data_IF_176685396017
#
_entry.id   IF_176685396017
#
_cell.length_a   1.000
_cell.length_b   1.000
_cell.length_c   1.000
_cell.angle_alpha   90.00
_cell.angle_beta   90.00
_cell.angle_gamma   90.00
#
_symmetry.space_group_name_H-M   'P 1'
#
loop_
_entity.id
_entity.type
_entity.pdbx_description
1 polymer ?
#
# COMPACT_ATOMS: atom_id res chain seq x y z
N UNK A 1 1.25 28.01 -5.65
CA UNK A 1 2.07 27.83 -4.89
C UNK A 1 1.61 28.07 -2.95
N UNK A 2 1.02 29.31 -3.19
CA UNK A 2 0.03 29.53 -1.62
C UNK A 2 -1.08 28.88 -1.59
N UNK A 3 -1.57 28.26 -2.42
CA UNK A 3 -2.74 26.77 -1.70
C UNK A 3 -1.65 25.81 -1.38
N UNK A 4 -0.96 25.69 -1.85
CA UNK A 4 0.15 24.04 -1.40
C UNK A 4 0.94 24.86 -0.03
N UNK A 5 1.21 25.84 -0.05
CA UNK A 5 1.71 26.63 1.25
C UNK A 5 0.81 26.43 2.51
N UNK A 6 -0.38 26.64 2.04
CA UNK A 6 -1.87 26.55 3.02
C UNK A 6 -2.15 25.26 3.71
N UNK A 7 -2.29 24.48 2.83
CA UNK A 7 -2.10 23.35 3.13
C UNK A 7 -0.89 22.76 4.08
N UNK A 8 0.25 22.62 4.14
CA UNK A 8 1.18 22.38 4.08
C UNK A 8 1.50 22.93 6.08
N UNK A 9 0.90 24.24 6.07
CA UNK A 9 0.38 25.05 7.45
C UNK A 9 -0.47 24.07 8.03
N UNK A 10 -1.40 23.67 7.39
CA UNK A 10 -2.48 22.94 7.83
C UNK A 10 -2.20 21.43 8.39
N UNK A 11 -1.48 21.02 8.03
CA UNK A 11 -0.38 19.62 8.11
C UNK A 11 0.21 19.83 10.05
N UNK A 12 1.17 20.90 9.80
CA UNK A 12 1.94 21.57 10.46
C UNK A 12 1.05 21.97 11.84
N UNK A 13 0.05 22.48 11.47
CA UNK A 13 -0.64 23.04 12.74
C UNK A 13 -1.52 21.88 13.84
N UNK A 14 -1.89 21.55 12.58
CA UNK A 14 -2.88 20.12 13.09
C UNK A 14 -2.63 18.83 13.29
N UNK A 15 -1.53 18.23 12.53
CA UNK A 15 -1.26 16.77 12.45
C UNK A 15 0.41 17.09 13.15
N UNK A 16 1.00 17.67 13.80
CA UNK A 16 2.05 17.33 14.33
C UNK A 16 2.60 16.66 15.78
N UNK A 17 2.85 15.98 15.98
CA UNK A 17 2.96 15.17 17.23
C UNK A 17 5.04 15.36 17.59
N UNK A 18 5.45 15.03 18.93
CA UNK A 18 6.58 15.49 19.13
C UNK A 18 7.27 13.97 19.60
N UNK A 19 8.43 13.11 19.23
CA UNK A 19 8.75 12.39 19.80
C UNK A 19 10.47 12.54 20.40
N UNK A 20 10.62 12.27 21.68
CA UNK A 20 11.78 12.37 22.82
C UNK A 20 12.51 11.25 22.25
N UNK A 21 13.69 11.26 21.60
CA UNK A 21 14.18 10.05 21.76
C UNK A 21 16.29 10.88 21.63
N UNK A 22 16.45 9.90 22.87
CA UNK A 22 18.36 10.13 23.21
C UNK A 22 18.19 11.17 23.53
N UNK A 23 17.47 12.24 24.18
CA UNK A 23 17.60 13.73 24.50
C UNK A 23 17.50 14.58 23.61
N UNK A 24 16.61 13.98 22.46
CA UNK A 24 16.46 15.07 21.62
C UNK A 24 15.05 15.02 21.09
N UNK A 25 14.17 15.89 20.73
CA UNK A 25 12.83 16.12 19.98
C UNK A 25 12.47 16.37 18.82
N UNK A 26 12.04 15.00 18.45
CA UNK A 26 11.61 15.07 16.96
C UNK A 26 10.42 15.55 16.31
N UNK A 27 9.78 16.32 15.78
CA UNK A 27 8.83 16.46 15.46
C UNK A 27 8.15 15.88 13.95
N UNK A 28 7.43 15.49 14.15
CA UNK A 28 6.62 14.21 13.04
C UNK A 28 5.38 14.15 12.41
N UNK A 29 4.31 13.76 11.59
CA UNK A 29 3.23 13.58 11.35
C UNK A 29 2.41 12.66 11.31
N UNK A 30 0.89 12.61 12.06
CA UNK A 30 0.00 11.80 12.09
C UNK A 30 -1.28 11.67 11.51
N UNK A 31 -2.07 11.21 10.97
CA UNK A 31 -3.51 11.42 10.71
C UNK A 31 -3.70 11.61 12.03
N UNK A 32 -4.77 12.74 11.44
CA UNK A 32 -5.78 13.05 12.92
C UNK A 32 -6.81 13.20 12.52
N UNK A 33 -7.91 13.38 12.85
CA UNK A 33 -9.88 13.74 12.80
C UNK A 33 -9.95 14.25 14.32
N UNK A 34 -10.79 15.70 14.39
CA UNK A 34 -11.18 16.00 15.74
C UNK A 34 -12.37 16.26 15.49
N UNK A 35 -13.25 16.11 14.71
CA UNK A 35 -14.70 16.18 14.09
C UNK A 35 -15.51 15.17 15.40
N UNK A 36 -16.86 15.52 15.54
CA UNK A 36 -17.55 14.69 16.40
C UNK A 36 -18.66 13.68 15.76
N UNK A 37 -19.07 12.38 16.54
CA UNK A 37 -19.78 11.50 16.06
C UNK A 37 -19.66 10.52 14.71
N UNK A 38 -20.30 9.86 14.14
CA UNK A 38 -20.04 8.50 13.60
C UNK A 38 -20.03 9.93 11.81
N UNK A 39 -19.35 9.08 10.84
CA UNK A 39 -18.92 9.78 9.57
C UNK A 39 -20.81 9.46 8.71
N UNK A 40 -20.93 10.66 8.12
CA UNK A 40 -22.19 10.86 7.68
C UNK A 40 -22.41 9.78 6.23
N UNK A 41 -21.25 9.31 5.79
CA UNK A 41 -21.57 8.52 4.68
C UNK A 41 -21.60 7.08 5.16
N UNK A 42 -20.99 6.71 5.99
CA UNK A 42 -21.11 4.80 6.43
C UNK A 42 -21.79 4.99 8.14
N UNK A 43 -22.92 6.47 8.03
CA UNK A 43 -23.55 6.53 9.74
C UNK A 43 -23.95 5.45 10.61
N UNK A 44 -24.52 4.40 9.60
CA UNK A 44 -25.50 2.62 9.87
C UNK A 44 -24.26 2.05 10.50
N UNK A 45 -23.26 2.19 9.55
CA UNK A 45 -21.75 1.00 10.12
C UNK A 45 -21.15 1.24 11.02
N UNK A 46 -21.13 2.62 11.17
CA UNK A 46 -20.15 3.62 12.55
C UNK A 46 -20.94 3.19 13.52
N UNK A 47 -22.04 3.89 13.70
CA UNK A 47 -23.06 3.48 14.67
C UNK A 47 -23.42 1.58 15.81
N UNK A 48 -23.45 1.37 14.47
CA UNK A 48 -23.16 -0.74 14.86
C UNK A 48 -22.06 -1.05 15.21
N UNK A 49 -20.97 -0.40 14.68
CA UNK A 49 -19.37 -1.27 15.36
C UNK A 49 -19.47 -0.65 16.84
N UNK A 50 -19.66 0.32 17.03
CA UNK A 50 -19.69 1.49 18.19
C UNK A 50 -20.88 0.23 18.98
N UNK A 51 -21.65 -0.52 19.33
CA UNK A 51 -22.39 -1.39 20.11
C UNK A 51 -21.62 -1.60 21.22
N UNK A 52 -20.27 -1.84 20.85
CA UNK A 52 -19.14 -2.75 21.48
C UNK A 52 -19.12 -1.97 22.68
N UNK A 53 -19.05 -0.79 22.15
CA UNK A 53 -18.43 0.62 23.74
C UNK A 53 -20.18 0.93 24.18
N UNK A 54 -19.69 1.11 26.07
CA UNK A 54 -20.52 1.17 26.53
C UNK A 54 -21.02 2.69 26.92
N UNK A 55 -19.48 3.70 27.04
CA UNK A 55 -19.86 5.40 27.33
C UNK A 55 -19.71 5.77 25.82
N UNK A 56 -20.15 6.69 25.85
CA UNK A 56 -20.54 8.01 24.91
C UNK A 56 -19.39 8.69 24.85
N UNK A 57 -18.34 8.48 25.53
CA UNK A 57 -16.88 9.11 25.35
C UNK A 57 -15.74 7.41 24.73
N UNK A 58 -15.93 6.32 25.28
CA UNK A 58 -15.47 5.23 24.33
C UNK A 58 -16.06 5.58 22.80
N UNK A 59 -17.49 5.51 22.47
CA UNK A 59 -18.07 5.62 21.22
C UNK A 59 -17.24 6.62 20.33
N UNK A 60 -17.23 8.10 20.70
CA UNK A 60 -17.11 9.36 20.61
C UNK A 60 -15.17 9.31 20.09
N UNK A 61 -14.59 8.56 20.76
CA UNK A 61 -12.99 8.54 20.48
C UNK A 61 -12.82 7.05 19.62
N UNK A 62 -13.88 6.51 18.86
CA UNK A 62 -13.62 5.54 18.39
C UNK A 62 -14.42 5.83 16.86
N UNK A 63 -15.44 6.83 17.35
CA UNK A 63 -16.00 7.18 15.68
C UNK A 63 -14.26 8.67 15.24
N UNK A 64 -13.65 9.01 16.43
CA UNK A 64 -12.71 9.59 15.75
C UNK A 64 -11.45 9.11 15.10
N UNK A 65 -11.17 7.72 15.96
CA UNK A 65 -10.30 7.05 15.14
C UNK A 65 -10.68 6.10 13.75
N UNK A 66 -12.03 5.92 13.29
CA UNK A 66 -12.59 5.63 12.12
C UNK A 66 -12.63 6.68 10.99
N UNK A 67 -12.56 8.05 11.52
CA UNK A 67 -12.58 9.25 10.72
C UNK A 67 -10.85 9.31 10.18
N UNK A 68 -10.16 9.47 11.27
CA UNK A 68 -8.67 8.83 11.09
C UNK A 68 -8.23 8.26 10.29
N UNK A 69 -8.37 6.66 10.54
CA UNK A 69 -8.23 6.04 9.25
C UNK A 69 -9.13 6.27 8.05
N UNK A 70 -9.89 6.91 8.02
CA UNK A 70 -10.26 7.66 6.65
C UNK A 70 -9.43 8.55 5.91
N UNK A 71 -8.86 9.47 7.05
CA UNK A 71 -8.19 10.53 6.10
C UNK A 71 -6.58 10.17 6.10
N UNK A 72 -6.27 8.68 6.59
CA UNK A 72 -4.80 7.97 6.18
C UNK A 72 -5.02 7.08 4.65
N UNK A 73 -6.06 7.16 3.87
CA UNK A 73 -6.99 6.61 2.82
C UNK A 73 -6.92 5.33 3.09
N UNK A 74 -6.63 4.35 4.33
CA UNK A 74 -6.53 3.13 5.05
C UNK A 74 -7.82 2.67 5.77
N UNK A 75 -8.54 2.97 5.16
CA UNK A 75 -9.85 2.56 5.89
C UNK A 75 -10.69 1.17 5.66
N UNK A 76 -10.65 0.04 6.63
CA UNK A 76 -9.56 -0.28 7.29
C UNK A 76 -8.51 -1.32 7.13
N UNK A 77 -7.52 -1.00 8.13
CA UNK A 77 -6.31 -2.38 7.77
C UNK A 77 -6.02 -2.67 9.29
N UNK A 78 -5.36 -3.53 9.54
CA UNK A 78 -4.76 -3.89 10.49
C UNK A 78 -3.55 -3.11 11.13
N UNK A 79 -2.82 -2.08 10.22
CA UNK A 79 -1.93 -1.24 10.02
C UNK A 79 -2.41 -0.64 11.32
N UNK A 80 -3.44 -0.19 11.24
CA UNK A 80 -4.01 1.21 12.83
C UNK A 80 -4.77 0.45 13.96
N UNK A 81 -4.61 -1.29 14.04
CA UNK A 81 -4.75 -1.83 15.11
C UNK A 81 -4.13 -1.62 16.36
N UNK A 82 -4.22 -1.47 17.27
CA UNK A 82 -3.31 -1.52 18.43
C UNK A 82 -3.83 -2.57 19.98
N UNK A 83 -3.94 -3.83 19.94
CA UNK A 83 -3.98 -5.19 20.88
C UNK A 83 -2.81 -5.31 21.22
N UNK A 84 -2.68 -4.67 22.58
CA UNK A 84 -1.15 -5.22 23.36
C UNK A 84 -0.04 -5.12 22.30
N UNK A 85 -0.01 -3.91 22.06
CA UNK A 85 0.90 -3.58 21.35
C UNK A 85 1.21 -4.23 19.80
N UNK A 86 0.42 -5.10 19.37
CA UNK A 86 0.41 -5.48 18.03
C UNK A 86 -0.81 -4.62 16.89
N UNK A 87 -0.35 -4.78 16.13
CA UNK A 87 -1.27 -5.15 14.62
C UNK A 87 -2.34 -6.02 15.13
N UNK A 88 -2.87 -6.75 15.55
CA UNK A 88 -3.77 -8.51 15.74
C UNK A 88 -5.06 -6.84 16.48
N UNK A 89 -5.97 -7.80 16.40
CA UNK A 89 -7.55 -7.47 16.78
C UNK A 89 -8.49 -7.42 15.84
N UNK A 90 -9.60 -6.36 15.62
CA UNK A 90 -10.58 -6.07 14.74
C UNK A 90 -10.48 -4.31 14.99
N UNK A 91 -11.62 -4.06 14.08
CA UNK A 91 -12.08 -2.51 13.87
C UNK A 91 -12.40 -1.60 15.11
N UNK A 92 -12.68 -2.72 16.29
CA UNK A 92 -12.48 -1.96 17.69
C UNK A 92 -11.85 -1.68 18.52
N UNK A 93 -9.82 -2.29 17.82
CA UNK A 93 -8.82 -1.88 18.23
C UNK A 93 -8.26 -0.43 17.34
N UNK A 94 -8.80 0.11 16.54
CA UNK A 94 -8.28 1.25 15.95
C UNK A 94 -7.63 2.40 16.98
N UNK A 95 -6.69 2.82 15.89
CA UNK A 95 -5.25 4.41 17.23
C UNK A 95 -5.23 4.37 16.14
N UNK A 96 -5.44 4.85 15.26
CA UNK A 96 -4.69 5.20 14.00
C UNK A 96 -4.30 7.05 14.76
N UNK A 97 -4.67 7.58 15.22
CA UNK A 97 -4.67 8.66 15.69
C UNK A 97 -2.93 8.78 16.17
N UNK A 98 -2.91 7.08 17.11
CA UNK A 98 -1.70 7.05 18.09
C UNK A 98 -0.26 6.44 16.99
N UNK A 99 -0.34 6.18 15.70
CA UNK A 99 0.52 5.98 15.15
C UNK A 99 1.54 6.67 13.95
N UNK A 100 2.38 7.31 14.42
CA UNK A 100 3.23 8.27 13.62
C UNK A 100 3.64 7.01 11.86
N UNK A 101 3.13 7.13 11.21
CA UNK A 101 3.12 6.21 9.66
C UNK A 101 4.14 6.98 8.82
N UNK A 102 4.64 6.30 8.31
CA UNK A 102 6.32 5.80 7.59
C UNK A 102 5.68 6.79 6.18
N UNK A 103 4.68 6.53 5.34
CA UNK A 103 4.49 7.13 4.17
C UNK A 103 4.44 8.62 4.16
N UNK A 104 3.37 8.98 5.18
CA UNK A 104 2.83 10.14 5.35
C UNK A 104 3.67 11.37 5.50
N UNK A 105 5.02 10.74 6.44
CA UNK A 105 6.37 11.35 7.17
C UNK A 105 7.37 11.85 6.02
N UNK A 106 6.98 10.59 5.10
CA UNK A 106 8.26 10.71 3.35
C UNK A 106 7.49 11.60 3.13
N UNK A 107 6.06 11.85 2.80
CA UNK A 107 5.59 12.94 1.43
C UNK A 107 5.47 14.42 2.42
N UNK A 108 5.67 14.56 3.74
CA UNK A 108 5.16 15.62 4.15
C UNK A 108 6.93 16.38 3.98
N UNK A 109 8.58 15.19 4.21
CA UNK A 109 9.59 15.68 3.76
C UNK A 109 9.36 16.07 2.17
N UNK A 110 8.79 15.27 1.72
CA UNK A 110 9.12 15.72 -0.13
C UNK A 110 7.91 16.81 -0.45
N UNK A 111 7.27 17.16 0.31
CA UNK A 111 6.15 18.52 0.30
C UNK A 111 7.06 19.50 0.04
N UNK A 112 7.84 19.68 1.28
CA UNK A 112 8.83 20.40 1.80
C UNK A 112 9.74 20.78 1.00
N UNK A 113 10.82 19.40 0.23
CA UNK A 113 11.79 19.92 -0.90
C UNK A 113 11.04 20.74 -2.05
N UNK A 114 9.97 20.15 -2.44
CA UNK A 114 9.08 20.71 -3.84
C UNK A 114 8.56 21.78 -3.60
N UNK A 115 8.26 22.83 -2.64
CA UNK A 115 8.24 23.76 -1.87
C UNK A 115 9.30 24.84 -1.54
N UNK A 116 10.47 24.13 -1.34
CA UNK A 116 12.01 24.49 -1.27
C UNK A 116 12.17 24.89 -2.91
N UNK A 117 11.88 24.12 -3.64
CA UNK A 117 12.37 24.07 -5.35
C UNK A 117 11.31 25.09 -5.90
N UNK A 118 10.38 25.21 -5.85
CA UNK A 118 9.48 26.05 -6.05
C UNK A 118 9.45 27.63 -6.20
N UNK A 119 10.07 28.07 -4.22
CA UNK A 119 10.56 29.10 -4.19
C UNK A 119 11.42 29.46 -4.67
N UNK A 120 12.96 29.01 -4.73
CA UNK A 120 14.24 29.05 -5.74
C UNK A 120 13.71 29.28 -7.47
N UNK A 121 12.88 28.76 -7.59
CA UNK A 121 12.99 28.88 -8.85
C UNK A 121 12.08 30.53 -9.22
N UNK A 122 10.87 31.10 -8.22
CA UNK A 122 10.49 32.29 -7.96
C UNK A 122 10.88 33.05 -7.53
N UNK A 123 12.32 33.02 -7.42
CA UNK A 123 13.29 34.03 -6.27
C UNK A 123 13.09 34.45 -5.47
N UNK A 124 12.84 33.69 -4.37
CA UNK A 124 12.22 33.72 -2.80
C UNK A 124 13.41 33.38 -2.11
N UNK A 125 14.68 33.95 -2.16
CA UNK A 125 15.57 33.23 -0.94
C UNK A 125 14.97 32.65 0.04
N UNK A 126 14.20 33.85 0.94
CA UNK A 126 13.71 33.56 2.33
C UNK A 126 12.67 32.25 2.40
N UNK A 127 12.02 32.25 1.85
CA UNK A 127 11.10 31.07 1.38
C UNK A 127 11.69 29.86 1.22
N UNK A 128 12.39 29.89 0.36
CA UNK A 128 13.24 28.43 -0.19
C UNK A 128 14.41 27.80 1.10
N UNK A 129 15.13 29.09 1.81
CA UNK A 129 15.59 28.56 3.08
C UNK A 129 14.79 28.20 3.95
N UNK A 130 13.87 28.58 4.55
CA UNK A 130 12.55 27.79 5.08
C UNK A 130 12.41 26.68 5.24
N UNK A 131 11.93 26.42 3.92
CA UNK A 131 11.21 25.27 2.94
C UNK A 131 12.55 24.25 3.29
N UNK A 132 13.75 24.51 2.61
CA UNK A 132 15.16 23.75 2.91
C UNK A 132 15.35 22.99 4.77
N UNK A 133 15.34 24.24 5.31
CA UNK A 133 15.47 23.60 6.97
C UNK A 133 14.05 22.95 7.51
N UNK A 134 12.96 22.80 7.20
CA UNK A 134 12.09 22.00 7.58
C UNK A 134 12.02 20.40 6.92
N UNK A 135 12.67 20.53 5.46
CA UNK A 135 12.68 19.37 5.19
C UNK A 135 13.91 18.60 5.75
N UNK A 136 14.92 19.48 6.03
CA UNK A 136 15.83 18.83 6.51
C UNK A 136 15.85 18.10 7.66
N UNK A 137 15.60 18.89 8.55
CA UNK A 137 14.84 18.30 10.48
C UNK A 137 13.76 17.23 10.27
N UNK A 138 12.90 17.26 8.82
CA UNK A 138 11.99 15.82 8.91
C UNK A 138 12.73 14.55 8.49
N UNK A 139 13.63 15.10 7.43
CA UNK A 139 14.78 13.90 7.37
C UNK A 139 15.33 12.82 8.17
N UNK A 140 16.19 14.19 9.03
CA UNK A 140 16.47 13.35 10.92
C UNK A 140 15.47 13.20 11.35
N UNK A 141 14.08 13.39 11.25
CA UNK A 141 12.80 12.88 12.50
C UNK A 141 12.63 11.30 11.74
N UNK A 142 12.87 11.58 10.36
CA UNK A 142 12.44 10.33 9.83
C UNK A 142 13.78 8.98 9.94
N UNK A 143 14.66 9.84 9.90
CA UNK A 143 16.17 8.84 10.45
C UNK A 143 16.11 7.93 11.42
N UNK A 144 15.47 9.17 12.84
CA UNK A 144 15.77 8.73 13.97
C UNK A 144 14.53 7.84 14.61
N UNK A 145 13.29 8.66 14.18
CA UNK A 145 12.28 7.75 14.95
C UNK A 145 11.89 6.54 13.65
N UNK A 146 11.71 6.39 12.77
CA UNK A 146 11.11 5.36 12.02
C UNK A 146 12.17 4.27 11.07
N UNK A 147 13.31 4.64 10.78
CA UNK A 147 14.63 3.82 10.32
C UNK A 147 14.96 2.93 11.65
N UNK A 148 14.81 1.62 11.28
CA UNK A 148 14.93 0.30 12.09
C UNK A 148 16.10 -0.34 11.35
N UNK A 149 17.25 0.14 12.16
CA UNK A 149 18.67 -0.44 11.62
C UNK A 149 18.80 -2.16 11.11
N UNK A 150 18.26 -3.10 12.30
CA UNK A 150 18.22 -4.21 12.11
C UNK A 150 17.32 -5.22 11.00
N UNK A 151 16.58 -4.72 11.20
CA UNK A 151 15.18 -4.57 10.30
C UNK A 151 15.64 -4.25 9.00
N UNK A 152 16.43 -3.17 8.69
CA UNK A 152 16.39 -3.00 7.30
C UNK A 152 15.70 -1.83 6.81
N UNK A 153 14.32 -1.27 7.38
CA UNK A 153 13.63 -1.00 6.49
C UNK A 153 13.16 0.54 7.50
N UNK A 154 12.29 1.29 6.82
CA UNK A 154 11.32 2.03 8.25
C UNK A 154 10.04 1.81 8.56
N UNK A 155 9.70 1.62 9.63
CA UNK A 155 8.65 1.23 9.98
C UNK A 155 8.01 2.09 11.04
N UNK A 156 6.43 2.19 11.23
CA UNK A 156 5.30 3.06 11.87
C UNK A 156 5.71 3.25 13.15
N UNK A 157 5.59 4.14 14.05
CA UNK A 157 5.83 3.78 14.94
C UNK A 157 4.38 4.18 15.89
N UNK A 158 4.52 3.38 17.16
CA UNK A 158 3.18 3.48 17.74
C UNK A 158 3.69 4.13 19.27
N UNK A 159 2.96 5.18 19.13
CA UNK A 159 3.08 6.64 20.54
C UNK A 159 2.83 5.76 21.74
N UNK A 160 1.75 4.72 21.93
CA UNK A 160 1.38 4.61 22.85
C UNK A 160 2.31 3.32 23.45
N UNK A 161 2.82 2.58 22.71
CA UNK A 161 3.67 1.34 23.62
C UNK A 161 4.86 2.01 23.21
N UNK A 162 5.47 3.23 22.80
CA UNK A 162 6.88 3.66 22.73
C UNK A 162 7.78 2.32 21.61
N UNK A 163 6.73 2.22 20.84
CA UNK A 163 7.89 0.94 19.62
C UNK A 163 7.49 1.19 18.28
N UNK A 164 8.51 0.73 17.82
CA UNK A 164 8.37 0.46 15.93
C UNK A 164 7.63 -0.79 15.78
N UNK A 165 6.82 -0.39 14.59
CA UNK A 165 5.50 -1.80 14.58
C UNK A 165 6.57 -2.20 13.56
N UNK A 166 7.00 -3.13 13.84
CA UNK A 166 7.50 -4.42 13.07
C UNK A 166 6.94 -4.93 11.72
N UNK A 167 6.20 -4.62 10.49
CA UNK A 167 4.87 -5.58 10.66
C UNK A 167 5.26 -4.80 8.90
N UNK A 168 5.31 -5.38 8.24
CA UNK A 168 5.29 -5.25 6.30
C UNK A 168 3.83 -4.94 5.67
N UNK A 169 4.30 -3.10 5.16
CA UNK A 169 3.18 -2.51 4.70
C UNK A 169 4.33 -2.41 3.71
N UNK A 170 3.87 -2.36 2.05
CA UNK A 170 4.25 -1.73 0.99
C UNK A 170 4.88 0.07 1.26
N UNK A 171 4.49 0.67 1.99
CA UNK A 171 5.00 2.27 2.26
C UNK A 171 5.89 1.66 3.30
N UNK A 172 6.40 1.15 3.87
CA UNK A 172 7.77 0.36 4.82
C UNK A 172 8.98 1.21 4.00
N UNK A 173 8.82 1.36 2.36
CA UNK A 173 9.96 1.80 1.86
C UNK A 173 9.29 3.25 0.99
N UNK A 174 8.13 3.92 1.20
CA UNK A 174 7.81 5.06 0.71
C UNK A 174 9.45 5.95 0.81
N UNK A 175 9.94 6.39 2.32
CA UNK A 175 11.08 6.84 1.72
C UNK A 175 12.14 6.94 0.82
N UNK A 176 12.24 5.53 -0.33
CA UNK A 176 13.07 5.97 -1.14
C UNK A 176 12.34 6.35 -2.40
N UNK A 177 10.86 6.30 -2.33
CA UNK A 177 10.38 7.31 -3.38
C UNK A 177 9.92 8.78 -3.08
N UNK A 178 10.34 8.93 -2.20
CA UNK A 178 9.99 10.58 -2.21
C UNK A 178 11.58 11.09 -1.45
N UNK A 179 12.90 10.24 -1.54
CA UNK A 179 13.83 10.49 -1.68
C UNK A 179 14.13 11.08 -0.25
N UNK A 180 13.20 10.43 0.54
CA UNK A 180 13.46 10.69 2.03
C UNK A 180 14.28 10.26 3.05
N UNK A 181 15.47 9.99 2.44
CA UNK A 181 16.91 9.34 2.99
C UNK A 181 18.01 9.92 3.04
N UNK A 182 19.25 9.74 3.57
CA UNK A 182 20.65 9.90 3.27
C UNK A 182 20.75 9.43 2.03
N UNK A 183 20.90 10.47 0.31
CA UNK A 183 21.17 9.74 -0.30
C UNK A 183 22.41 9.12 -0.86
N UNK A 184 23.51 9.78 0.13
CA UNK A 184 24.63 9.60 0.33
C UNK A 184 25.13 8.30 0.79
N UNK A 185 24.34 7.44 1.38
CA UNK A 185 24.25 6.04 1.64
C UNK A 185 23.32 5.44 1.17
N UNK A 186 22.88 5.45 -0.22
CA UNK A 186 21.83 4.88 -0.67
C UNK A 186 21.99 3.30 -0.85
N UNK A 187 23.45 3.00 -1.49
CA UNK A 187 23.59 1.57 -1.68
C UNK A 187 22.89 0.55 0.06
N UNK A 188 24.02 1.22 0.70
CA UNK A 188 23.55 1.05 2.14
C UNK A 188 21.61 0.35 2.29
N UNK A 189 21.16 1.56 2.63
CA UNK A 189 19.43 1.44 2.08
C UNK A 189 19.08 0.68 1.13
N UNK A 190 19.44 0.42 0.26
CA UNK A 190 18.80 -0.39 -0.56
C UNK A 190 18.96 -2.20 -0.22
N UNK A 191 20.57 -2.29 -0.03
CA UNK A 191 21.08 -3.36 0.14
C UNK A 191 20.18 -4.24 1.24
N UNK A 192 19.61 -2.85 2.24
CA UNK A 192 18.64 -3.33 3.96
C UNK A 192 17.40 -3.93 3.29
N UNK A 193 17.08 -2.32 2.43
CA UNK A 193 15.89 -3.17 1.90
C UNK A 193 15.69 -4.09 1.23
N UNK A 194 16.40 -4.77 0.12
CA UNK A 194 16.01 -5.86 -0.79
C UNK A 194 16.56 -6.89 0.14
N UNK A 195 17.30 -7.32 1.24
CA UNK A 195 17.26 -8.64 2.14
C UNK A 195 15.67 -8.25 3.02
N UNK A 196 15.03 -7.53 3.37
CA UNK A 196 13.85 -7.36 4.20
C UNK A 196 12.85 -7.37 2.92
N UNK A 197 12.69 -7.06 2.16
CA UNK A 197 11.80 -7.98 1.02
C UNK A 197 11.61 -9.27 0.55
N UNK A 198 13.32 -9.55 0.81
CA UNK A 198 13.48 -11.26 0.63
C UNK A 198 13.06 -12.18 1.59
N UNK A 199 13.12 -10.94 3.08
CA UNK A 199 12.69 -12.22 4.36
C UNK A 199 11.42 -11.78 4.38
N UNK A 200 10.47 -10.97 3.93
CA UNK A 200 9.22 -11.06 3.79
C UNK A 200 8.27 -11.54 2.87
N UNK A 201 9.18 -12.13 1.77
CA UNK A 201 8.17 -13.00 1.25
C UNK A 201 6.97 -12.64 0.35
N UNK A 202 7.16 -11.48 0.31
CA UNK A 202 5.82 -11.05 -0.47
C UNK A 202 6.06 -11.15 -2.15
N UNK A 203 7.22 -11.43 -2.35
CA UNK A 203 7.30 -11.80 -3.98
C UNK A 203 6.70 -12.63 -4.53
N UNK A 204 6.36 -13.81 -3.65
CA UNK A 204 5.52 -14.94 -3.73
C UNK A 204 3.57 -14.92 -4.98
N UNK A 205 3.99 -13.69 -4.36
CA UNK A 205 2.29 -13.43 -4.53
C UNK A 205 2.52 -13.02 -5.78
N UNK A 206 1.35 -13.67 -7.56
CA UNK A 206 1.62 -13.40 -8.61
C UNK A 206 0.49 -11.87 -8.97
N UNK A 207 -0.28 -11.96 -8.10
CA UNK A 207 -1.18 -11.11 -8.58
C UNK A 207 -0.86 -9.25 -8.51
N UNK A 208 0.26 -9.54 -7.44
CA UNK A 208 0.66 -8.17 -7.36
C UNK A 208 1.37 -8.50 -5.60
N UNK A 209 2.01 -6.90 -5.12
CA UNK A 209 2.42 -6.91 -3.93
C UNK A 209 1.17 -6.64 -2.66
N UNK A 210 0.84 -7.46 -2.16
CA UNK A 210 -0.24 -7.66 -0.46
C UNK A 210 -0.48 -6.09 -0.35
N UNK A 211 -1.18 -5.77 0.50
CA UNK A 211 -1.36 -4.73 1.11
C UNK A 211 -0.48 -4.56 2.28
N UNK A 212 -0.58 -5.91 3.39
CA UNK A 212 -0.28 -6.56 4.36
C UNK A 212 -0.16 -7.96 4.58
N UNK A 213 -0.01 -8.35 5.35
CA UNK A 213 0.17 -10.14 5.59
C UNK A 213 -0.62 -10.77 6.19
N UNK A 214 -1.99 -10.06 6.97
CA UNK A 214 -2.74 -10.01 7.91
C UNK A 214 -3.90 -10.23 7.47
N UNK A 215 -4.59 -11.72 7.90
CA UNK A 215 -6.01 -11.86 7.39
C UNK A 215 -7.11 -11.87 7.80
N UNK A 216 -7.45 -10.23 7.79
CA UNK A 216 -8.15 -9.83 9.26
C UNK A 216 -10.01 -9.57 8.21
N UNK A 217 -9.49 -9.93 6.71
CA UNK A 217 -11.33 -9.44 5.62
C UNK A 217 -11.66 -7.95 5.64
N UNK A 218 -10.38 -6.96 6.40
CA UNK A 218 -10.87 -5.42 5.90
C UNK A 218 -9.87 -5.12 4.32
N UNK A 219 -10.62 -4.19 3.97
CA UNK A 219 -10.04 -4.10 2.55
C UNK A 219 -8.57 -3.56 2.18
N UNK A 220 -7.87 -2.76 3.48
CA UNK A 220 -6.90 -2.51 3.09
C UNK A 220 -5.67 -3.54 4.26
N UNK A 221 -6.10 -5.01 3.60
CA UNK A 221 -5.29 -6.16 4.49
C UNK A 221 -5.26 -7.29 3.30
N UNK A 222 -4.49 -8.33 3.60
CA UNK A 222 -4.01 -9.71 2.93
C UNK A 222 -5.53 -9.89 2.74
N UNK A 223 -5.54 -10.93 1.13
CA UNK A 223 -4.86 -10.89 0.11
C UNK A 223 -4.76 -9.65 -0.73
N UNK A 224 -5.72 -8.32 -0.49
CA UNK A 224 -5.92 -7.33 -1.81
C UNK A 224 -4.47 -6.91 -1.98
N UNK A 225 -4.02 -6.31 -2.97
CA UNK A 225 -3.50 -5.63 -3.60
C UNK A 225 -4.04 -4.23 -4.29
N UNK A 226 -3.37 -3.25 -3.78
CA UNK A 226 -3.55 -1.64 -4.02
C UNK A 226 -2.95 -0.71 -5.32
N UNK A 227 -3.57 -0.63 -6.45
CA UNK A 227 -2.51 0.28 -7.66
C UNK A 227 -1.72 1.37 -6.67
N UNK A 228 -2.22 2.37 -6.02
CA UNK A 228 -1.37 3.53 -5.40
C UNK A 228 0.25 2.62 -4.89
N UNK A 229 -0.46 1.48 -3.74
CA UNK A 229 0.96 0.57 -3.44
C UNK A 229 1.71 -0.07 -4.17
N UNK A 230 1.70 -0.42 -5.03
CA UNK A 230 2.17 -1.33 -6.15
C UNK A 230 3.02 -0.30 -6.95
N UNK A 231 2.34 1.26 -6.81
CA UNK A 231 3.32 2.22 -7.25
C UNK A 231 4.83 2.97 -6.61
N UNK A 232 3.82 2.89 -5.09
CA UNK A 232 5.10 3.24 -4.30
C UNK A 232 6.03 2.50 -4.24
N UNK A 233 5.63 1.28 -3.88
CA UNK A 233 6.74 -0.11 -4.05
C UNK A 233 7.80 -0.24 -5.31
N UNK A 234 7.26 -0.16 -6.81
CA UNK A 234 8.10 -0.04 -7.93
C UNK A 234 8.76 1.48 -8.22
N UNK A 235 8.14 2.53 -7.98
CA UNK A 235 8.95 3.57 -8.35
C UNK A 235 9.77 3.99 -7.06
N UNK A 236 9.68 3.71 -5.94
CA UNK A 236 10.49 3.66 -4.25
C UNK A 236 11.97 2.46 -5.08
N UNK A 237 11.91 1.34 -5.86
CA UNK A 237 12.57 0.67 -5.96
C UNK A 237 13.71 1.53 -7.19
N UNK A 238 12.99 1.90 -8.17
CA UNK A 238 13.11 2.15 -9.36
C UNK A 238 13.97 3.81 -9.20
N UNK A 239 13.65 4.32 -8.76
CA UNK A 239 14.09 5.53 -8.32
C UNK A 239 15.30 5.41 -7.83
N UNK A 240 15.81 4.39 -6.95
CA UNK A 240 17.46 4.43 -6.20
C UNK A 240 18.32 4.52 -7.33
N UNK A 241 17.77 3.83 -8.56
CA UNK A 241 19.51 3.99 -9.73
C UNK A 241 20.06 2.80 -9.29
N UNK A 242 19.94 2.01 -8.50
CA UNK A 242 20.79 0.63 -8.05
C UNK A 242 20.39 -0.69 -8.70
N UNK A 243 20.74 -1.27 -9.71
CA UNK A 243 20.57 -1.94 -10.52
C UNK A 243 19.55 -2.98 -10.14
N UNK A 244 20.07 -3.45 -8.77
CA UNK A 244 19.26 -4.89 -8.26
C UNK A 244 17.80 -4.30 -7.53
N UNK A 245 17.94 -3.43 -7.41
CA UNK A 245 16.40 -2.46 -6.70
C UNK A 245 15.50 -2.46 -8.35
N UNK A 246 16.27 -1.65 -9.35
CA UNK A 246 15.56 -1.65 -10.50
C UNK A 246 14.67 -3.04 -11.50
N UNK A 247 15.82 -3.68 -11.39
CA UNK A 247 15.51 -5.66 -11.69
C UNK A 247 14.11 -6.13 -10.89
N UNK A 248 14.18 -5.69 -9.44
CA UNK A 248 12.88 -5.92 -8.64
C UNK A 248 12.13 -4.80 -9.24
N UNK A 249 12.09 -3.45 -9.13
CA UNK A 249 10.72 -3.03 -9.76
C UNK A 249 10.05 -3.08 -11.16
N UNK A 250 10.96 -3.89 -11.78
CA UNK A 250 10.49 -4.43 -13.44
C UNK A 250 9.70 -5.91 -12.84
N UNK A 251 10.50 -7.05 -12.26
CA UNK A 251 9.98 -7.81 -11.77
C UNK A 251 8.18 -7.24 -11.72
N UNK A 252 8.30 -6.65 -10.54
CA UNK A 252 7.11 -6.00 -9.97
C UNK A 252 5.77 -5.81 -11.12
N UNK A 253 6.64 -4.99 -11.95
CA UNK A 253 6.25 -4.33 -12.77
C UNK A 253 5.39 -5.18 -13.57
N UNK A 254 5.90 -6.33 -14.30
CA UNK A 254 5.48 -7.25 -15.27
C UNK A 254 4.30 -8.01 -14.28
N UNK A 255 4.21 -8.60 -13.12
CA UNK A 255 3.26 -9.26 -12.62
C UNK A 255 2.14 -8.27 -12.43
N UNK A 256 2.30 -7.20 -12.04
CA UNK A 256 1.05 -6.48 -11.78
C UNK A 256 0.55 -5.79 -12.95
N UNK A 257 1.48 -5.52 -14.17
CA UNK A 257 0.62 -5.15 -15.09
C UNK A 257 0.18 -6.78 -16.07
N UNK A 258 0.45 -7.63 -16.18
CA UNK A 258 0.00 -8.69 -16.73
C UNK A 258 -1.50 -9.37 -15.82
N UNK A 259 -1.37 -9.08 -14.63
CA UNK A 259 -2.30 -9.37 -14.06
C UNK A 259 -3.47 -8.69 -14.45
N UNK A 260 -3.29 -7.01 -14.06
CA UNK A 260 -4.67 -6.36 -14.69
C UNK A 260 -5.03 -6.48 -15.66
N UNK A 261 -4.00 -6.90 -16.88
CA UNK A 261 -4.54 -7.30 -18.58
C UNK A 261 -5.42 -8.60 -18.51
N UNK A 262 -5.03 -9.63 -17.55
CA UNK A 262 -6.08 -10.85 -17.87
C UNK A 262 -7.39 -10.16 -16.90
N UNK A 263 -7.24 -9.83 -15.87
CA UNK A 263 -8.64 -9.35 -15.57
C UNK A 263 -8.95 -8.48 -16.74
N UNK A 264 -8.40 -7.03 -17.15
CA UNK A 264 -9.62 -6.79 -17.92
C UNK A 264 -9.79 -7.61 -19.24
N UNK A 265 -9.10 -8.53 -19.60
CA UNK A 265 -9.28 -9.16 -20.40
C UNK A 265 -11.02 -10.34 -21.01
N UNK A 266 -10.84 -10.49 -19.72
CA UNK A 266 -11.77 -11.74 -19.12
C UNK A 266 -13.07 -10.91 -18.63
N UNK A 267 -12.83 -10.16 -17.98
CA UNK A 267 -13.98 -8.89 -17.78
C UNK A 267 -14.55 -8.00 -18.45
N UNK A 268 -13.78 -7.48 -18.86
CA UNK A 268 -13.66 -5.52 -20.11
C UNK A 268 -13.70 -4.44 -18.90
N UNK A 269 -13.10 -4.60 -17.82
CA UNK A 269 -13.28 -3.78 -16.58
C UNK A 269 -11.72 -3.83 -16.43
N UNK A 270 -11.31 -2.98 -15.61
CA UNK A 270 -10.49 -2.53 -14.07
C UNK A 270 -11.56 -2.33 -13.06
N UNK A 271 -10.41 -2.90 -12.10
CA UNK A 271 -10.44 -2.45 -11.05
C UNK A 271 -10.18 -1.88 -9.51
N UNK A 272 -10.65 -1.37 -8.55
CA UNK A 272 -10.01 -0.42 -8.03
C UNK A 272 -9.50 -1.13 -7.01
N UNK A 273 -9.30 -2.64 -6.75
CA UNK A 273 -8.49 -2.98 -5.92
C UNK A 273 -8.56 -4.87 -6.51
N UNK A 274 -6.69 -5.51 -6.19
CA UNK A 274 -6.91 -6.90 -7.02
C UNK A 274 -6.22 -7.89 -6.00
N UNK A 275 -6.40 -9.21 -6.54
CA UNK A 275 -6.11 -9.87 -5.47
C UNK A 275 -4.38 -10.52 -5.98
N UNK A 276 -4.02 -10.19 -4.80
CA UNK A 276 -2.39 -10.41 -4.51
C UNK A 276 -1.90 -11.85 -5.15
N UNK A 277 -2.22 -12.78 -4.87
CA UNK A 277 -2.59 -14.07 -4.79
C UNK A 277 -2.75 -14.88 -6.51
N UNK A 278 -3.98 -14.37 -6.87
CA UNK A 278 -4.46 -14.87 -8.06
C UNK A 278 -4.69 -14.03 -9.41
N UNK A 279 -3.54 -14.08 -10.40
CA UNK A 279 -3.39 -13.03 -11.21
C UNK A 279 -5.03 -12.89 -12.18
N UNK A 280 -5.36 -11.94 -12.23
CA UNK A 280 -6.37 -11.38 -12.97
C UNK A 280 -7.69 -11.47 -11.77
N UNK A 281 -7.01 -11.61 -10.02
CA UNK A 281 -8.05 -11.87 -9.47
C UNK A 281 -8.90 -10.53 -9.36
N UNK A 282 -10.05 -10.18 -8.95
CA UNK A 282 -10.27 -8.52 -7.91
C UNK A 282 -10.39 -9.12 -6.75
N UNK A 283 -9.96 -7.86 -5.91
CA UNK A 283 -10.06 -7.80 -4.66
C UNK A 283 -11.54 -7.83 -4.00
N UNK A 284 -11.60 -7.94 -1.95
CA UNK A 284 -12.73 -7.59 -1.69
C UNK A 284 -12.32 -6.95 -0.20
N UNK A 285 -13.71 -7.55 0.88
CA UNK A 285 -13.72 -7.12 1.92
C UNK A 285 -13.87 -5.95 2.23
N UNK A 286 -13.88 -5.27 3.36
CA UNK A 286 -14.45 -4.10 4.02
C UNK A 286 -15.66 -3.89 3.58
N UNK A 287 -16.09 -2.30 3.70
CA UNK A 287 -17.47 -2.22 4.34
C UNK A 287 -18.29 -2.20 2.66
N UNK A 288 -17.58 -2.31 1.37
CA UNK A 288 -18.31 -2.24 0.60
C UNK A 288 -17.99 -2.88 -1.03
N UNK A 289 -18.60 -3.71 -1.91
CA UNK A 289 -18.83 -3.78 -3.12
C UNK A 289 -17.59 -3.83 -3.90
N UNK A 290 -17.08 -4.56 -4.92
CA UNK A 290 -15.13 -3.86 -5.51
C UNK A 290 -16.19 -3.10 -7.02
N UNK A 291 -15.23 -1.78 -7.25
CA UNK A 291 -15.75 -0.68 -8.04
C UNK A 291 -15.20 -0.91 -9.00
N UNK A 292 -15.86 -0.77 -10.36
CA UNK A 292 -15.53 -0.98 -11.84
C UNK A 292 -14.36 0.73 -12.70
N UNK A 293 -13.65 0.76 -13.14
CA UNK A 293 -13.45 1.71 -13.64
C UNK A 293 -11.82 2.54 -13.29
N UNK A 294 -11.75 2.13 -12.02
CA UNK A 294 -11.49 2.52 -11.25
C UNK A 294 -10.14 3.85 -11.24
N UNK A 295 -9.87 4.70 -11.23
CA UNK A 295 -8.45 6.23 -11.53
C UNK A 295 -7.48 5.73 -11.13
N UNK A 296 -7.37 5.60 -9.97
CA UNK A 296 -6.00 5.05 -9.62
C UNK A 296 -5.11 4.01 -10.60
N UNK A 297 -6.09 3.13 -10.86
CA UNK A 297 -5.85 1.75 -11.42
C UNK A 297 -5.32 1.92 -12.69
N UNK A 298 -6.44 2.59 -13.72
CA UNK A 298 -6.01 3.24 -15.35
C UNK A 298 -4.34 4.11 -14.97
N UNK A 299 -4.27 5.18 -13.82
CA UNK A 299 -3.58 5.94 -13.93
C UNK A 299 -1.88 5.10 -13.50
N UNK A 300 -2.19 4.04 -12.82
CA UNK A 300 -1.02 3.53 -12.55
C UNK A 300 -0.43 2.42 -13.59
N UNK A 301 -1.08 1.58 -14.55
CA UNK A 301 -1.15 1.27 -15.39
C UNK A 301 -0.50 1.74 -16.44
N UNK A 302 -1.34 3.34 -16.77
CA UNK A 302 -0.81 4.18 -18.32
C UNK A 302 0.58 4.39 -17.55
N UNK A 303 1.34 4.61 -16.62
CA UNK A 303 2.44 5.15 -15.82
C UNK A 303 3.66 4.11 -16.30
N UNK A 304 3.06 2.73 -15.75
CA UNK A 304 4.21 2.04 -16.22
C UNK A 304 3.98 1.76 -17.24
N UNK A 305 3.07 1.29 -18.37
CA UNK A 305 3.64 1.28 -20.05
C UNK A 305 4.19 2.14 -20.59
N UNK A 306 3.66 3.43 -19.91
CA UNK A 306 5.14 4.27 -20.46
C UNK A 306 6.29 4.16 -19.90
N UNK A 307 6.62 4.08 -19.03
CA UNK A 307 7.92 3.78 -18.19
C UNK A 307 8.31 2.51 -18.88
N UNK A 308 8.02 1.42 -18.70
CA UNK A 308 8.58 -0.09 -18.67
C UNK A 308 7.64 -0.60 -20.39
N UNK A 309 6.80 -0.17 -21.21
CA UNK A 309 6.20 -0.87 -22.43
C UNK A 309 7.16 -1.89 -23.25
N UNK A 310 8.54 -0.70 -23.60
CA UNK A 310 9.54 -1.38 -24.26
C UNK A 310 9.91 -2.62 -23.99
N UNK A 311 9.63 -3.44 -22.82
CA UNK A 311 10.60 -4.52 -22.19
C UNK A 311 9.41 -5.22 -21.46
N UNK A 312 8.11 -5.01 -21.43
CA UNK A 312 6.77 -5.44 -21.24
C UNK A 312 6.41 -6.90 -22.34
N UNK A 313 6.40 -8.18 -21.94
CA UNK A 313 5.53 -8.64 -22.82
C UNK A 313 4.17 -9.62 -21.99
N UNK A 314 3.03 -9.78 -23.05
CA UNK A 314 1.95 -10.42 -22.65
C UNK A 314 2.29 -11.88 -22.74
N UNK A 315 3.60 -12.65 -22.79
CA UNK A 315 3.96 -13.80 -22.93
C UNK A 315 4.73 -13.81 -20.95
N UNK A 316 3.99 -15.15 -20.41
CA UNK A 316 4.75 -15.85 -19.16
C UNK A 316 6.14 -16.01 -19.90
N UNK A 317 7.15 -15.39 -19.01
CA UNK A 317 8.60 -16.46 -18.97
C UNK A 317 8.82 -17.46 -18.41
N UNK A 318 7.72 -18.43 -17.88
CA UNK A 318 8.13 -19.53 -17.80
C UNK A 318 7.66 -20.54 -18.81
N UNK A 319 7.32 -20.34 -20.22
CA UNK A 319 6.98 -21.08 -21.58
C UNK A 319 8.75 -20.89 -21.90
N UNK A 320 9.94 -19.57 -21.87
CA UNK A 320 10.98 -19.63 -22.34
C UNK A 320 11.97 -20.52 -21.55
N UNK A 321 11.46 -20.86 -20.62
CA UNK A 321 13.47 -21.35 -19.62
C UNK A 321 12.59 -22.73 -19.54
N UNK A 322 11.46 -23.36 -20.15
CA UNK A 322 11.23 -24.85 -20.21
C UNK A 322 11.43 -24.99 -21.65
N UNK A 323 11.58 -24.08 -22.82
CA UNK A 323 12.04 -24.26 -23.93
C UNK A 323 13.55 -24.21 -23.79
N UNK A 324 14.25 -23.22 -23.20
CA UNK A 324 15.29 -23.54 -23.15
C UNK A 324 16.35 -24.76 -22.74
N UNK A 325 15.42 -25.38 -21.52
CA UNK A 325 16.23 -26.20 -20.53
C UNK A 325 16.18 -27.61 -21.38
N UNK A 326 14.90 -27.45 -22.27
CA UNK A 326 14.39 -28.98 -22.94
C UNK A 326 15.64 -28.82 -24.09
N UNK A 327 16.72 -28.01 -24.17
CA UNK A 327 17.89 -28.03 -25.65
C UNK A 327 18.84 -28.54 -24.53
N UNK A 328 19.27 -28.43 -23.23
CA UNK A 328 20.79 -28.81 -22.49
C UNK A 328 20.40 -29.73 -21.81
N UNK A 329 19.52 -30.65 -21.83
CA UNK A 329 19.93 -31.98 -20.89
C UNK A 329 20.39 -33.06 -21.52
N UNK A 330 21.33 -32.93 -21.83
CA UNK A 330 22.03 -34.16 -22.40
C UNK A 330 23.66 -34.30 -21.52
N UNK A 331 23.40 -35.29 -20.79
CA UNK A 331 24.49 -35.52 -19.75
C UNK A 331 25.15 -35.26 -18.71
N UNK A 332 24.78 -36.25 -17.71
CA UNK A 332 25.65 -36.55 -16.40
C UNK A 332 24.44 -36.93 -15.08
N UNK A 333 24.63 -38.28 -15.38
CA UNK A 333 23.41 -39.09 -14.14
C UNK A 333 24.35 -38.77 -12.77
N UNK A 334 23.90 -38.32 -11.90
CA UNK A 334 23.79 -38.11 -10.30
C UNK A 334 23.76 -37.24 -8.83
N UNK A 335 23.27 -35.87 -10.18
CA UNK A 335 22.93 -34.87 -8.72
C UNK A 335 21.22 -35.07 -8.99
N UNK A 336 20.40 -35.44 -9.90
CA UNK A 336 19.28 -35.23 -10.55
C UNK A 336 18.15 -35.33 -9.51
N UNK A 337 18.60 -36.54 -8.17
CA UNK A 337 16.97 -37.06 -7.66
C UNK A 337 17.00 -36.25 -6.54
N UNK A 338 17.90 -35.12 -5.83
CA UNK A 338 17.64 -34.38 -5.05
C UNK A 338 16.99 -32.91 -5.70
N UNK A 339 17.49 -32.66 -6.76
CA UNK A 339 17.04 -31.31 -7.28
C UNK A 339 15.51 -31.84 -8.07
N UNK A 340 15.08 -32.67 -7.99
CA UNK A 340 13.95 -33.04 -8.71
C UNK A 340 12.96 -33.32 -7.49
N UNK A 341 13.32 -33.43 -6.44
CA UNK A 341 12.39 -33.77 -5.58
C UNK A 341 12.01 -32.39 -5.12
N UNK A 342 13.08 -31.73 -4.81
CA UNK A 342 12.83 -30.46 -4.60
C UNK A 342 11.87 -28.93 -5.19
N UNK A 343 12.00 -29.66 -6.71
CA UNK A 343 11.32 -28.92 -7.92
C UNK A 343 9.93 -29.50 -7.74
N UNK A 344 9.56 -30.78 -7.64
CA UNK A 344 8.11 -31.38 -7.38
C UNK A 344 7.81 -30.77 -5.90
N UNK A 345 8.39 -30.64 -4.91
CA UNK A 345 7.94 -30.56 -3.62
C UNK A 345 6.96 -28.33 -3.37
N UNK A 346 8.15 -27.88 -4.47
CA UNK A 346 8.14 -26.73 -5.02
C UNK A 346 6.53 -26.23 -5.82
N UNK A 347 6.47 -27.80 -6.83
CA UNK A 347 5.24 -27.64 -8.00
C UNK A 347 4.07 -27.76 -7.29
N UNK A 348 4.09 -28.98 -6.07
CA UNK A 348 2.79 -29.64 -5.35
C UNK A 348 2.86 -28.38 -4.23
N UNK A 349 3.29 -27.92 -4.19
CA UNK A 349 2.65 -26.22 -2.91
C UNK A 349 2.67 -25.02 -3.83
N UNK A 350 2.97 -25.39 -5.04
CA UNK A 350 2.71 -24.11 -5.73
C UNK A 350 1.21 -24.47 -6.38
N UNK A 351 0.86 -25.39 -6.71
CA UNK A 351 -0.67 -26.33 -7.17
C UNK A 351 -1.58 -25.71 -6.34
N UNK A 352 -0.64 -26.82 -5.04
CA UNK A 352 -1.91 -26.67 -3.43
C UNK A 352 -2.66 -24.87 -3.05
N UNK A 353 -1.32 -24.23 -3.20
CA UNK A 353 -1.63 -22.87 -3.24
C UNK A 353 -2.74 -22.24 -4.44
N UNK A 354 -2.51 -22.88 -5.67
CA UNK A 354 -3.32 -22.39 -6.42
C UNK A 354 -4.60 -23.35 -6.69
N UNK A 355 -4.76 -24.46 -6.04
CA UNK A 355 -6.07 -25.13 -6.27
C UNK A 355 -6.43 -24.60 -4.66
N UNK A 356 -6.33 -24.32 -3.61
CA UNK A 356 -6.90 -23.56 -2.39
C UNK A 356 -7.08 -22.05 -3.21
N UNK A 357 -6.88 -21.21 -4.09
CA UNK A 357 -7.03 -19.89 -4.62
C UNK A 357 -8.25 -20.23 -5.65
N UNK A 358 -7.94 -21.40 -6.50
CA UNK A 358 -9.52 -21.22 -7.17
C UNK A 358 -10.60 -22.12 -5.98
N UNK A 359 -10.41 -22.46 -5.48
CA UNK A 359 -11.21 -23.30 -4.10
C UNK A 359 -12.26 -22.00 -3.64
N UNK A 360 -11.85 -21.01 -3.11
CA UNK A 360 -11.55 -19.81 -2.44
C UNK A 360 -12.64 -18.56 -3.82
N UNK A 361 -11.64 -18.49 -5.18
CA UNK A 361 -12.16 -17.91 -6.10
C UNK A 361 -13.62 -18.52 -6.37
N UNK A 362 -13.80 -20.05 -6.89
CA UNK A 362 -15.20 -20.94 -7.12
C UNK A 362 -16.37 -20.39 -5.74
N UNK A 363 -15.82 -20.23 -4.71
CA UNK A 363 -17.00 -20.08 -3.50
C UNK A 363 -17.04 -18.23 -3.54
N UNK A 364 -16.05 -17.76 -3.78
CA UNK A 364 -16.69 -16.07 -4.56
C UNK A 364 -17.73 -16.24 -5.33
N UNK A 365 -17.51 -16.93 -6.39
CA UNK A 365 -18.12 -16.88 -7.58
C UNK A 365 -19.54 -17.30 -7.28
N UNK A 366 -19.53 -18.34 -6.55
CA UNK A 366 -21.10 -18.71 -6.79
C UNK A 366 -22.13 -18.01 -5.39
N UNK A 367 -21.23 -17.10 -4.76
CA UNK A 367 -22.25 -15.66 -4.31
C UNK A 367 -22.36 -14.63 -4.87
N UNK A 368 -23.39 -15.36 -6.22
CA UNK A 368 -24.21 -14.08 -6.99
C UNK A 368 -25.30 -14.07 -6.22
N UNK A 369 -25.79 -12.68 -6.18
CA UNK A 369 -27.32 -12.08 -5.48
C UNK A 369 -27.99 -12.75 -6.46
N UNK A 370 -28.74 -13.31 -6.14
CA UNK A 370 -30.23 -14.16 -7.03
C UNK A 370 -30.92 -13.06 -7.79
N UNK A 371 -30.86 -13.47 -8.83
CA UNK A 371 -31.81 -12.27 -9.53
C UNK A 371 -32.73 -11.56 -9.51
N UNK A 372 -32.40 -10.38 -9.38
CA UNK A 372 -33.55 -9.29 -8.88
C UNK A 372 -34.14 -8.65 -9.59
N UNK A 373 -34.06 -9.36 -11.14
CA UNK A 373 -34.82 -8.96 -11.82
C UNK A 373 -36.16 -8.64 -12.09
N UNK A 374 -37.03 -9.09 -10.99
CA UNK A 374 -38.58 -9.22 -10.63
C UNK A 374 -39.18 -8.69 -9.33
N UNK A 375 -38.37 -7.81 -8.38
CA UNK A 375 -39.19 -6.99 -7.20
C UNK A 375 -38.48 -5.44 -7.55
N UNK A 376 -39.13 -4.82 -8.31
CA UNK A 376 -39.50 -3.56 -7.96
C UNK A 376 -40.13 -2.35 -9.44
N UNK A 377 -41.30 -2.17 -9.69
CA UNK A 377 -41.54 -1.25 -10.97
C UNK A 377 -41.92 0.04 -9.83
N UNK A 378 -41.06 0.60 -9.58
CA UNK A 378 -41.58 2.17 -9.19
C UNK A 378 -40.26 2.78 -8.49
N UNK A 379 -39.02 3.34 -8.71
CA UNK A 379 -38.39 4.26 -8.27
C UNK A 379 -37.48 4.35 -9.40
N UNK A 380 -37.77 4.71 -10.71
CA UNK A 380 -36.40 5.22 -11.43
C UNK A 380 -36.38 6.41 -11.84
N UNK A 381 -36.49 7.09 -10.92
CA UNK A 381 -35.47 8.43 -10.58
C UNK A 381 -34.32 8.80 -11.15
N UNK A 382 -33.96 9.13 -12.13
CA UNK A 382 -32.62 9.15 -12.39
C UNK A 382 -32.28 10.42 -12.10
N UNK A 383 -30.93 10.47 -10.94
CA UNK A 383 -30.12 11.97 -11.03
C UNK A 383 -28.99 11.97 -11.99
N UNK A 384 -29.15 12.88 -12.57
CA UNK A 384 -27.88 14.06 -12.95
C UNK A 384 -26.95 13.42 -14.22
N UNK A 385 -27.21 13.19 -15.29
CA UNK A 385 -26.23 13.32 -16.15
C UNK A 385 -26.15 14.78 -16.65
N UNK A 386 -24.50 15.41 -16.54
CA UNK A 386 -24.13 16.40 -16.38
C UNK A 386 -24.11 17.14 -18.11
N UNK A 387 -24.90 18.61 -17.90
CA UNK A 387 -25.60 19.04 -19.36
C UNK A 387 -23.88 19.86 -20.23
N UNK A 388 -23.02 19.73 -20.85
CA UNK A 388 -22.36 20.19 -21.38
C UNK A 388 -22.25 21.85 -21.58
N UNK A 389 -21.84 22.81 -21.26
CA UNK A 389 -22.16 23.72 -21.86
C UNK A 389 -21.17 24.32 -22.91
N UNK A 390 -22.33 24.32 -24.48
CA UNK A 390 -21.46 25.55 -25.62
C UNK A 390 -21.36 27.34 -24.71
#
# INVERSE_FOLDING_TARGET
>A
IHILEKEFQFWLTNHTVEVEKDGKVYTLARYKDASQGPRPESYREDILSATFFKTDEEKESYYRELKTAAESGWDFSTRWFILNGTNRGNLTNLKTSHIIPVDLNAIMYWNAQIMYEFYRELGNGEKAVKFQTLASNWLEAVTQVLWHEEVGVWLDYDMLNNIKRDYFYPTNIAPLWTMCYHRENTSHYVAKVMKYLEKSQVMVHQGGIPTTLEHSGEQWDYPNAWPPLQYIMIMGLEQTGDSWAQDLAFEITEKWVRSNFKAFNETGAMFEKYDAIVPGGHGGGGEYEVQAGFGWTNGVIMELLDRYGKQLTTEERLASFMSASSLEASDSSSGVVAGMLTVLLALAATIAAGCIGMIVYKKRLQYSPGDRRKLCPKLCGGYTELNTFD
#
